data_IF_119081483882
#
_entry.id   IF_119081483882
#
_cell.length_a   1.000
_cell.length_b   1.000
_cell.length_c   1.000
_cell.angle_alpha   90.00
_cell.angle_beta   90.00
_cell.angle_gamma   90.00
#
_symmetry.space_group_name_H-M   'P 1'
#
loop_
_entity.id
_entity.type
_entity.pdbx_description
1 polymer ?
#
# COMPACT_ATOMS: atom_id res chain seq x y z
N UNK A 1 25.26 -6.47 -24.68
CA UNK A 1 25.95 -7.30 -24.27
C UNK A 1 26.20 -6.32 -22.86
N UNK A 2 26.49 -6.85 -21.70
CA UNK A 2 26.58 -6.04 -20.78
C UNK A 2 27.71 -6.33 -20.30
N UNK A 3 28.90 -5.30 -20.16
CA UNK A 3 29.96 -5.65 -20.34
C UNK A 3 30.68 -5.45 -18.59
N UNK A 4 31.24 -6.88 -18.36
CA UNK A 4 31.09 -7.71 -16.31
C UNK A 4 32.99 -7.13 -16.04
N UNK A 5 33.36 -6.20 -17.09
CA UNK A 5 35.16 -6.10 -16.73
C UNK A 5 35.77 -5.63 -15.96
N UNK A 6 34.06 -4.83 -15.22
CA UNK A 6 34.90 -3.78 -14.21
C UNK A 6 34.65 -4.72 -12.88
N UNK A 7 34.29 -5.78 -12.77
CA UNK A 7 34.19 -6.41 -11.57
C UNK A 7 35.36 -7.29 -11.25
N UNK A 8 35.94 -7.23 -12.82
CA UNK A 8 37.27 -8.62 -12.99
C UNK A 8 38.48 -7.94 -12.94
N UNK A 9 38.46 -6.82 -11.89
CA UNK A 9 39.28 -6.10 -11.36
C UNK A 9 39.39 -5.76 -9.55
N UNK A 10 38.39 -6.69 -9.14
CA UNK A 10 38.78 -6.65 -7.83
C UNK A 10 39.70 -7.82 -7.21
N UNK A 11 40.81 -7.67 -7.18
CA UNK A 11 41.93 -8.34 -6.71
C UNK A 11 42.00 -8.38 -5.86
N UNK A 12 41.09 -8.84 -4.35
CA UNK A 12 41.43 -9.19 -2.99
C UNK A 12 43.35 -9.62 -2.50
N UNK A 13 44.01 -9.17 -3.14
CA UNK A 13 45.11 -9.24 -2.80
C UNK A 13 45.27 -9.99 -1.03
N UNK A 14 45.42 -11.27 -0.75
CA UNK A 14 45.83 -11.65 0.40
C UNK A 14 47.18 -10.98 0.98
N UNK A 15 46.95 -9.98 1.27
CA UNK A 15 48.34 -9.43 2.05
C UNK A 15 49.13 -10.58 2.95
N UNK A 16 49.44 -11.46 3.25
CA UNK A 16 50.04 -12.21 4.46
C UNK A 16 51.30 -11.84 4.68
N UNK A 17 51.83 -11.24 5.93
CA UNK A 17 53.20 -11.22 7.05
C UNK A 17 53.68 -9.76 6.52
N UNK A 18 53.77 -9.11 7.48
CA UNK A 18 55.09 -8.13 7.59
C UNK A 18 54.46 -7.09 8.96
N UNK A 19 55.19 -7.60 10.49
CA UNK A 19 54.87 -7.01 11.67
C UNK A 19 54.80 -5.34 11.56
N UNK A 20 53.95 -4.77 12.50
CA UNK A 20 54.44 -3.52 13.50
C UNK A 20 52.87 -2.66 13.98
N UNK A 21 52.81 -3.71 14.93
CA UNK A 21 51.85 -2.62 15.73
C UNK A 21 50.36 -2.02 15.17
N UNK A 22 49.92 -2.03 14.66
CA UNK A 22 48.81 -1.41 14.46
C UNK A 22 47.16 -2.30 14.67
N UNK A 23 46.69 -2.06 15.73
CA UNK A 23 45.50 -2.33 16.53
C UNK A 23 44.53 -2.92 15.35
N UNK A 24 44.52 -4.72 15.32
CA UNK A 24 43.40 -5.12 14.79
C UNK A 24 42.64 -4.62 15.41
N UNK A 25 41.42 -3.53 14.86
CA UNK A 25 39.72 -3.60 15.20
C UNK A 25 39.20 -4.87 14.77
N UNK A 26 39.10 -5.30 15.16
CA UNK A 26 38.32 -6.57 14.82
C UNK A 26 36.84 -5.66 15.27
N UNK A 27 35.62 -6.08 13.95
CA UNK A 27 34.54 -5.14 13.91
C UNK A 27 33.78 -5.82 15.32
N UNK A 28 33.41 -4.94 16.24
CA UNK A 28 32.43 -5.25 17.74
C UNK A 28 31.32 -5.48 16.99
N UNK A 29 30.14 -5.88 17.04
CA UNK A 29 29.07 -6.12 16.92
C UNK A 29 28.61 -5.82 18.78
N UNK A 30 28.05 -4.87 18.22
CA UNK A 30 27.11 -4.31 19.73
C UNK A 30 26.07 -4.71 19.66
N UNK A 31 25.17 -5.90 20.65
CA UNK A 31 23.97 -5.77 20.98
C UNK A 31 23.23 -4.80 21.55
N UNK A 32 21.80 -4.05 21.26
CA UNK A 32 21.00 -3.31 21.58
C UNK A 32 19.78 -3.84 22.84
N UNK A 33 19.94 -4.39 23.74
CA UNK A 33 18.70 -5.34 24.53
C UNK A 33 17.64 -4.29 24.39
N UNK A 34 17.06 -2.86 24.27
CA UNK A 34 16.41 -2.31 24.06
C UNK A 34 16.37 -1.27 22.68
N UNK A 35 15.02 -1.04 22.67
CA UNK A 35 14.52 -0.16 21.09
C UNK A 35 15.12 1.27 21.62
N UNK A 36 16.41 1.97 20.71
CA UNK A 36 17.19 2.71 20.40
C UNK A 36 17.25 3.68 19.26
N UNK A 37 17.31 4.60 18.97
CA UNK A 37 17.88 5.27 18.09
C UNK A 37 18.65 5.44 17.34
N UNK A 38 19.36 4.73 16.47
CA UNK A 38 20.68 5.35 15.71
C UNK A 38 20.45 5.95 14.34
N UNK A 39 21.53 6.92 14.64
CA UNK A 39 21.75 8.33 13.71
C UNK A 39 23.33 8.27 12.76
N UNK A 40 22.75 8.19 11.59
CA UNK A 40 24.58 8.03 10.91
C UNK A 40 24.56 9.56 10.33
N UNK A 41 25.76 10.18 10.71
CA UNK A 41 25.99 11.57 9.83
C UNK A 41 26.53 11.41 8.90
N UNK A 42 26.60 12.25 7.80
CA UNK A 42 26.96 12.31 6.60
C UNK A 42 28.86 12.77 6.59
N UNK A 43 29.41 12.24 7.66
CA UNK A 43 30.68 12.16 7.70
C UNK A 43 30.88 11.25 8.62
N UNK A 44 29.91 10.03 8.76
CA UNK A 44 30.17 8.76 9.56
C UNK A 44 30.13 8.39 10.48
N UNK A 45 30.14 9.64 11.23
CA UNK A 45 29.62 9.91 12.86
C UNK A 45 28.42 8.68 13.47
N UNK A 46 28.77 7.94 14.44
CA UNK A 46 27.44 7.17 14.74
C UNK A 46 26.84 7.73 16.10
N UNK A 47 25.50 7.93 16.04
CA UNK A 47 25.30 8.90 17.71
C UNK A 47 24.37 8.06 17.87
N UNK A 48 24.19 7.40 19.10
CA UNK A 48 22.90 5.98 19.21
C UNK A 48 22.64 6.78 20.32
N UNK A 49 21.12 6.97 20.62
CA UNK A 49 20.06 7.40 21.52
C UNK A 49 19.53 6.51 22.12
N UNK A 50 19.44 6.63 23.17
CA UNK A 50 18.86 5.01 23.96
C UNK A 50 17.50 6.34 24.43
N UNK A 51 16.55 5.43 24.60
CA UNK A 51 14.82 5.98 24.35
C UNK A 51 14.63 5.90 25.48
N UNK A 52 14.41 7.43 26.77
CA UNK A 52 13.74 7.30 27.89
C UNK A 52 12.52 7.20 28.00
N UNK A 53 11.33 6.56 26.96
CA UNK A 53 10.16 6.94 26.71
C UNK A 53 9.47 5.92 28.34
N UNK A 54 8.58 6.55 28.82
CA UNK A 54 8.33 5.92 29.79
C UNK A 54 7.14 4.79 29.51
N UNK A 55 7.53 3.63 30.30
CA UNK A 55 6.49 2.56 30.14
C UNK A 55 5.38 3.13 30.50
N UNK A 56 4.02 3.36 29.00
CA UNK A 56 3.08 3.69 29.86
C UNK A 56 2.09 2.31 30.06
N UNK A 57 1.63 2.45 31.45
CA UNK A 57 0.82 1.31 32.18
C UNK A 57 -0.33 0.97 31.42
N UNK A 58 -0.76 0.00 31.24
CA UNK A 58 -1.90 -0.42 30.94
C UNK A 58 -3.56 0.38 31.56
N UNK A 59 -4.25 0.39 30.96
CA UNK A 59 -5.46 1.10 31.20
C UNK A 59 -6.40 0.05 30.70
N UNK A 60 -7.40 -0.35 31.59
CA UNK A 60 -8.61 -1.00 31.50
C UNK A 60 -10.08 -0.39 31.01
N UNK A 61 -10.57 -0.85 30.49
CA UNK A 61 -11.85 -0.35 30.00
C UNK A 61 -12.81 -1.33 29.58
N UNK A 62 -14.03 -1.30 30.62
CA UNK A 62 -14.88 -2.28 30.77
C UNK A 62 -16.16 -0.99 30.47
N UNK A 63 -17.12 -1.16 29.79
CA UNK A 63 -17.89 -0.61 29.70
C UNK A 63 -19.41 -1.23 29.40
N UNK A 64 -20.57 -0.94 30.86
CA UNK A 64 -21.82 -1.99 30.73
C UNK A 64 -22.87 -0.89 29.99
N UNK A 65 -23.49 -1.82 29.56
CA UNK A 65 -25.05 -1.10 29.41
C UNK A 65 -25.90 -2.65 29.52
N UNK A 66 -26.48 -2.61 30.42
CA UNK A 66 -28.14 -2.18 30.97
C UNK A 66 -29.16 -2.51 29.99
N UNK A 67 -29.90 -3.59 30.52
CA UNK A 67 -31.42 -4.10 30.04
C UNK A 67 -31.91 -3.14 30.71
N UNK A 68 -33.29 -3.01 29.54
CA UNK A 68 -34.40 -1.94 29.91
C UNK A 68 -35.30 -3.15 29.33
N UNK A 69 -36.09 -3.20 30.14
CA UNK A 69 -37.87 -4.34 30.27
C UNK A 69 -39.38 -3.55 30.14
N UNK A 70 -40.15 -4.29 29.80
CA UNK A 70 -41.47 -3.49 29.83
C UNK A 70 -41.72 -2.79 28.63
N UNK A 71 -42.45 -3.08 27.92
CA UNK A 71 -44.12 -3.94 28.05
C UNK A 71 -45.26 -2.40 28.14
N UNK A 72 -45.82 -1.84 26.67
CA UNK A 72 -47.23 -1.92 26.68
C UNK A 72 -48.32 -2.36 25.87
N UNK A 73 -49.19 -3.24 25.86
CA UNK A 73 -50.24 -3.98 25.18
C UNK A 73 -51.77 -2.87 24.83
N UNK A 74 -51.75 -2.57 23.88
CA UNK A 74 -53.10 -1.87 23.44
C UNK A 74 -53.63 -2.30 22.39
N UNK A 75 -54.61 -3.32 22.44
CA UNK A 75 -55.35 -3.49 21.13
C UNK A 75 -56.06 -2.76 20.45
N UNK A 76 -55.74 -2.44 18.93
CA UNK A 76 -57.20 -1.49 18.15
C UNK A 76 -57.18 -2.75 16.45
N UNK A 77 -57.72 -3.86 16.64
CA UNK A 77 -58.23 -4.46 15.50
C UNK A 77 -58.54 -3.11 14.32
N UNK A 78 -57.59 -3.23 13.70
CA UNK A 78 -57.77 -3.01 12.03
C UNK A 78 -57.87 -3.72 11.25
N UNK A 79 -58.24 -3.72 10.26
CA UNK A 79 -58.78 -4.90 9.45
C UNK A 79 -58.06 -4.85 7.99
N UNK A 80 -56.42 -4.71 8.33
CA UNK A 80 -55.23 -4.58 7.48
C UNK A 80 -55.77 -5.57 5.98
N UNK A 81 -55.48 -5.40 5.64
CA UNK A 81 -55.59 -6.46 3.94
C UNK A 81 -53.91 -6.55 3.88
N UNK A 82 -54.07 -7.97 2.93
CA UNK A 82 -52.68 -8.35 2.98
C UNK A 82 -51.95 -7.78 2.03
N UNK A 83 -50.55 -7.00 2.72
CA UNK A 83 -49.69 -6.22 2.08
C UNK A 83 -48.53 -6.91 1.70
N UNK A 84 -48.21 -8.07 0.91
CA UNK A 84 -47.52 -9.28 0.84
C UNK A 84 -46.11 -8.99 0.24
N UNK A 85 -46.52 -8.10 -0.79
CA UNK A 85 -45.53 -7.78 -2.26
C UNK A 85 -44.82 -7.10 -2.36
N UNK A 86 -44.91 -6.09 -1.72
CA UNK A 86 -43.85 -4.78 -1.57
C UNK A 86 -42.68 -4.55 -0.96
N UNK A 87 -42.38 -5.41 0.60
CA UNK A 87 -41.29 -5.57 1.13
C UNK A 87 -39.68 -6.12 0.30
N UNK A 88 -39.90 -6.89 -0.67
CA UNK A 88 -38.83 -7.44 -1.17
C UNK A 88 -38.09 -6.88 -2.27
N UNK A 89 -38.38 -5.60 -2.75
CA UNK A 89 -37.40 -4.86 -4.23
C UNK A 89 -36.26 -3.70 -2.78
N UNK A 90 -37.31 -3.04 -2.02
CA UNK A 90 -36.10 -2.34 -1.57
C UNK A 90 -34.73 -2.59 -1.09
N UNK A 91 -35.00 -4.26 -0.18
CA UNK A 91 -33.94 -4.88 0.37
C UNK A 91 -32.78 -5.29 -0.09
N UNK A 92 -33.31 -5.66 -1.61
CA UNK A 92 -32.01 -6.05 -2.63
C UNK A 92 -31.36 -5.14 -3.08
N UNK A 93 -31.99 -3.66 -3.14
CA UNK A 93 -30.74 -2.73 -3.54
C UNK A 93 -30.45 -2.24 -2.47
N UNK A 94 -30.39 -2.30 -0.97
CA UNK A 94 -29.90 -1.87 0.19
C UNK A 94 -28.73 -2.67 0.04
N UNK A 95 -28.78 -4.21 0.19
CA UNK A 95 -27.89 -4.43 -0.34
C UNK A 95 -26.89 -4.81 -0.98
N UNK A 96 -27.02 -4.39 -2.59
CA UNK A 96 -26.22 -4.29 -3.86
C UNK A 96 -25.26 -2.87 -3.55
N UNK A 97 -26.09 -1.84 -2.83
CA UNK A 97 -25.77 -0.84 -2.57
C UNK A 97 -24.36 -0.89 -1.47
N UNK A 98 -24.99 -1.80 -0.08
CA UNK A 98 -23.72 -2.37 0.63
C UNK A 98 -22.71 -2.77 0.07
N UNK A 99 -23.39 -3.93 -0.83
CA UNK A 99 -21.85 -4.28 -1.29
C UNK A 99 -21.21 -3.61 -1.95
N UNK A 100 -21.24 -2.72 -3.01
CA UNK A 100 -20.76 -2.07 -3.44
C UNK A 100 -19.88 -0.99 -2.66
N UNK A 101 -20.10 -0.36 -1.69
CA UNK A 101 -19.36 0.39 -0.88
C UNK A 101 -18.58 -0.36 -0.03
N UNK A 102 -18.97 -1.79 0.32
CA UNK A 102 -17.33 -2.35 0.88
C UNK A 102 -16.59 -2.62 -0.39
N UNK A 103 -16.70 -2.73 -1.31
CA UNK A 103 -16.21 -2.86 -2.46
C UNK A 103 -15.17 -1.74 -2.85
N UNK A 104 -15.67 -0.32 -2.61
CA UNK A 104 -14.99 0.73 -2.99
C UNK A 104 -13.96 1.16 -1.41
N UNK A 105 -13.85 0.19 -0.38
CA UNK A 105 -12.80 0.13 0.59
C UNK A 105 -12.59 -0.83 1.13
N UNK A 106 -11.98 -1.84 0.35
CA UNK A 106 -11.27 -2.61 0.61
C UNK A 106 -10.29 -2.70 0.87
N UNK A 107 -10.05 -3.26 2.10
CA UNK A 107 -8.71 -2.57 2.66
C UNK A 107 -7.86 -1.45 2.87
N UNK A 108 -9.12 -0.84 2.61
CA UNK A 108 -8.96 0.86 2.58
C UNK A 108 -9.34 1.91 3.29
N UNK A 109 -10.27 3.15 2.46
CA UNK A 109 -10.83 3.85 3.44
C UNK A 109 -11.62 4.93 2.10
N UNK A 110 -12.19 5.78 2.99
CA UNK A 110 -13.01 7.20 2.24
C UNK A 110 -12.52 8.11 3.12
N UNK A 111 -12.41 9.47 2.08
CA UNK A 111 -12.04 10.60 3.09
C UNK A 111 -13.17 11.54 1.86
N UNK A 112 -13.10 12.77 2.07
CA UNK A 112 -14.09 14.00 1.57
C UNK A 112 -12.87 14.91 1.18
N UNK A 113 -13.03 15.43 0.33
CA UNK A 113 -11.97 16.56 -0.78
C UNK A 113 -12.67 17.80 -0.50
N UNK A 114 -12.31 19.07 -0.10
CA UNK A 114 -12.87 20.32 -0.96
C UNK A 114 -12.57 20.59 -1.99
N UNK A 115 -12.72 21.22 -3.01
CA UNK A 115 -12.16 21.84 -4.01
C UNK A 115 -12.91 23.20 -4.73
N UNK A 116 -12.14 24.37 -4.81
CA UNK A 116 -12.25 25.06 -4.95
C UNK A 116 -12.57 25.46 -6.78
N UNK A 117 -14.24 25.71 -7.20
CA UNK A 117 -14.28 25.94 -8.68
C UNK A 117 -14.90 27.19 -8.22
N UNK A 118 -15.03 28.00 -9.33
CA UNK A 118 -15.25 29.30 -9.92
C UNK A 118 -15.75 30.22 -8.59
N UNK A 119 -15.25 30.16 -7.42
CA UNK A 119 -15.88 30.70 -5.88
C UNK A 119 -16.50 29.80 -4.87
N UNK A 120 -17.04 28.66 -5.71
CA UNK A 120 -17.86 27.76 -4.93
C UNK A 120 -16.70 26.70 -4.59
N UNK A 121 -16.97 26.22 -2.88
CA UNK A 121 -16.73 24.91 -2.52
C UNK A 121 -17.22 23.66 -2.68
N UNK A 122 -16.97 23.10 -3.46
CA UNK A 122 -17.49 21.55 -3.32
C UNK A 122 -17.14 20.38 -2.75
N UNK A 123 -17.83 19.72 -1.89
CA UNK A 123 -16.78 18.45 -1.47
C UNK A 123 -17.34 17.38 -2.72
N UNK A 124 -15.85 16.63 -2.74
CA UNK A 124 -15.87 15.63 -3.56
C UNK A 124 -15.53 14.28 -2.39
N UNK A 125 -16.07 13.27 -3.07
CA UNK A 125 -15.62 11.91 -2.50
C UNK A 125 -14.96 11.17 -2.66
N UNK A 126 -13.66 10.75 -1.77
CA UNK A 126 -12.81 9.86 -2.61
C UNK A 126 -12.86 8.59 -1.59
N UNK A 127 -12.78 7.63 -2.34
CA UNK A 127 -12.61 6.16 -2.27
C UNK A 127 -11.67 5.71 -1.94
N UNK A 128 -10.15 4.86 -1.62
CA UNK A 128 -9.19 4.13 -1.77
C UNK A 128 -9.44 2.68 -1.42
N UNK A 129 -8.94 1.91 -2.24
CA UNK A 129 -8.90 0.49 -1.78
C UNK A 129 -7.56 -0.15 -1.93
N UNK A 130 -6.82 -1.30 -2.01
CA UNK A 130 -5.73 -1.74 -2.32
C UNK A 130 -5.72 -3.26 -1.68
N UNK A 131 -4.88 -3.86 -2.63
CA UNK A 131 -4.59 -5.49 -2.56
C UNK A 131 -3.47 -5.68 -2.53
N UNK A 132 -2.48 -7.04 -2.62
CA UNK A 132 -1.11 -6.97 -2.79
C UNK A 132 -0.62 -6.51 -3.54
N UNK A 133 -0.80 -6.12 -4.69
CA UNK A 133 -0.09 -5.17 -5.95
C UNK A 133 -0.51 -4.04 -6.19
N UNK A 134 -1.54 -3.49 -5.54
CA UNK A 134 -1.63 -2.33 -6.10
C UNK A 134 -2.67 -1.42 -5.14
N UNK A 135 -3.13 0.13 -4.81
CA UNK A 135 -3.97 0.47 -4.44
C UNK A 135 -4.58 1.07 -5.49
N UNK A 136 -5.48 1.10 -5.14
CA UNK A 136 -6.65 2.14 -6.40
C UNK A 136 -7.39 2.86 -5.88
N UNK A 137 -7.35 4.27 -6.42
CA UNK A 137 -8.36 5.41 -5.91
C UNK A 137 -8.96 6.08 -6.76
N UNK A 138 -9.89 6.73 -6.18
CA UNK A 138 -11.52 7.12 -6.53
C UNK A 138 -12.05 7.83 -6.12
N UNK A 139 -11.64 9.43 -7.38
CA UNK A 139 -12.31 10.37 -7.21
C UNK A 139 -13.67 10.75 -7.72
N UNK A 140 -14.70 10.79 -6.99
CA UNK A 140 -15.90 11.64 -7.34
C UNK A 140 -15.95 12.55 -8.34
N UNK A 141 -16.91 12.89 -9.05
CA UNK A 141 -16.99 14.30 -9.55
C UNK A 141 -18.25 14.52 -10.39
N UNK A 142 -18.84 15.83 -10.44
CA UNK A 142 -19.63 16.10 -11.36
C UNK A 142 -19.84 16.42 -13.03
N UNK A 143 -20.03 15.43 -13.55
CA UNK A 143 -19.75 15.60 -15.17
C UNK A 143 -20.47 16.88 -15.67
N UNK A 144 -21.02 17.65 -15.25
CA UNK A 144 -21.84 18.81 -15.41
C UNK A 144 -21.46 20.24 -14.97
N UNK A 145 -20.58 20.09 -13.93
CA UNK A 145 -19.02 20.88 -13.57
C UNK A 145 -17.77 20.60 -13.96
N UNK A 146 -17.19 19.38 -14.16
CA UNK A 146 -16.43 18.91 -14.71
C UNK A 146 -16.48 17.77 -16.15
N UNK A 147 -16.42 18.15 -16.76
CA UNK A 147 -16.77 17.17 -18.34
C UNK A 147 -15.79 16.12 -18.30
N UNK A 148 -16.45 14.59 -18.28
CA UNK A 148 -14.87 13.71 -18.21
C UNK A 148 -13.77 13.68 -19.29
N UNK A 149 -14.38 14.45 -20.49
CA UNK A 149 -13.39 14.70 -21.67
C UNK A 149 -12.44 15.78 -21.03
N UNK A 150 -12.68 16.29 -19.78
CA UNK A 150 -11.57 17.55 -19.53
C UNK A 150 -10.65 16.64 -18.29
N UNK A 151 -10.74 15.63 -18.22
CA UNK A 151 -10.23 14.76 -16.60
C UNK A 151 -8.66 14.77 -17.38
N UNK A 152 -7.69 14.83 -16.61
CA UNK A 152 -6.48 14.30 -16.60
C UNK A 152 -5.85 14.34 -15.21
N UNK A 153 -4.94 13.08 -15.46
CA UNK A 153 -4.05 12.18 -14.46
C UNK A 153 -2.73 12.53 -14.74
N UNK A 154 -2.19 13.47 -13.68
CA UNK A 154 -0.77 13.20 -13.64
C UNK A 154 -0.41 12.79 -12.47
N UNK A 155 0.53 11.36 -13.19
CA UNK A 155 1.63 10.38 -11.80
C UNK A 155 3.25 11.00 -11.95
N UNK A 156 3.68 11.67 -10.94
CA UNK A 156 5.14 11.93 -11.06
C UNK A 156 5.71 10.98 -9.91
N UNK A 157 7.00 10.49 -10.17
CA UNK A 157 7.67 9.94 -9.60
C UNK A 157 7.06 8.24 -9.92
N UNK A 158 6.82 7.51 -10.25
CA UNK A 158 6.71 6.29 -10.92
C UNK A 158 8.04 5.99 -11.37
N UNK A 159 8.21 4.72 -10.42
CA UNK A 159 9.69 4.47 -11.50
C UNK A 159 9.48 3.04 -12.55
N UNK A 160 10.35 2.74 -13.35
CA UNK A 160 10.31 2.44 -14.53
C UNK A 160 9.77 0.98 -14.03
N UNK A 161 8.75 -0.24 -15.21
CA UNK A 161 9.03 -1.12 -14.32
C UNK A 161 9.83 -2.59 -14.29
N UNK A 162 10.97 -2.07 -14.80
CA UNK A 162 12.45 -2.91 -14.57
C UNK A 162 13.07 -2.57 -13.48
N UNK A 163 12.29 -2.03 -12.73
CA UNK A 163 12.69 -1.89 -11.35
C UNK A 163 11.51 -2.10 -10.08
N UNK A 164 10.49 -2.48 -10.74
CA UNK A 164 9.54 -2.81 -9.70
C UNK A 164 10.27 -3.59 -8.41
N UNK A 165 10.99 -4.11 -8.55
CA UNK A 165 11.41 -4.91 -7.25
C UNK A 165 12.62 -3.89 -6.68
N UNK A 166 12.77 -2.31 -6.64
CA UNK A 166 13.81 -1.88 -6.55
C UNK A 166 13.11 -0.93 -5.57
N UNK A 167 13.41 -0.75 -4.05
CA UNK A 167 13.00 0.03 -3.19
C UNK A 167 13.07 0.97 -3.16
N UNK A 168 14.15 1.47 -3.97
CA UNK A 168 14.72 2.92 -4.49
C UNK A 168 14.85 3.61 -6.22
N UNK A 169 14.39 2.31 -6.79
CA UNK A 169 14.35 2.98 -8.68
C UNK A 169 16.02 2.57 -8.90
N UNK A 170 16.17 2.74 -10.22
CA UNK A 170 17.56 2.84 -11.02
C UNK A 170 18.10 4.18 -11.23
N UNK A 171 16.40 4.83 -11.31
CA UNK A 171 16.13 6.07 -11.95
C UNK A 171 16.97 6.95 -10.97
N UNK A 172 17.62 8.11 -11.46
CA UNK A 172 18.03 9.35 -11.16
C UNK A 172 16.93 9.50 -10.69
N UNK A 173 16.80 10.55 -9.12
CA UNK A 173 16.04 11.57 -8.95
C UNK A 173 16.41 12.81 -9.65
N UNK A 174 16.09 13.26 -10.82
CA UNK A 174 16.26 14.43 -11.53
C UNK A 174 14.99 15.51 -11.42
N UNK A 175 14.22 15.27 -10.64
CA UNK A 175 13.41 15.55 -9.91
C UNK A 175 14.15 16.18 -8.58
N UNK A 176 14.54 17.81 -8.80
CA UNK A 176 15.13 18.65 -7.45
C UNK A 176 13.91 18.08 -6.04
N UNK A 177 14.61 17.36 -5.65
CA UNK A 177 13.44 17.28 -4.33
C UNK A 177 13.79 18.13 -3.57
N UNK A 178 13.31 19.36 -3.89
CA UNK A 178 13.04 20.45 -2.26
C UNK A 178 12.34 19.97 -1.18
N UNK A 179 13.39 19.58 -0.39
CA UNK A 179 13.44 19.14 1.04
C UNK A 179 12.24 19.98 1.59
N UNK A 180 11.12 20.15 1.64
CA UNK A 180 10.07 20.31 2.89
C UNK A 180 10.96 20.20 3.97
N UNK A 181 10.86 21.45 4.39
CA UNK A 181 11.33 21.74 5.94
C UNK A 181 10.34 20.55 6.51
N UNK A 182 9.50 19.93 6.31
CA UNK A 182 8.95 18.72 7.29
C UNK A 182 9.42 17.48 7.16
N UNK A 183 10.34 17.12 6.26
CA UNK A 183 11.02 15.84 6.52
C UNK A 183 10.59 14.38 5.82
N UNK A 184 9.54 14.56 5.74
CA UNK A 184 8.39 13.38 4.97
C UNK A 184 8.59 13.03 3.32
N UNK A 185 10.15 11.94 3.50
CA UNK A 185 10.20 11.46 2.14
C UNK A 185 9.08 10.87 1.34
N UNK A 186 8.71 12.16 -0.13
CA UNK A 186 7.99 11.62 -0.79
C UNK A 186 8.18 10.86 -1.91
N UNK A 187 7.36 9.79 -2.14
CA UNK A 187 8.03 9.20 -3.37
C UNK A 187 7.58 9.76 -4.80
N UNK A 188 6.83 10.36 -4.94
CA UNK A 188 6.28 11.13 -5.98
C UNK A 188 4.97 11.72 -5.49
N UNK A 189 3.98 12.43 -6.72
CA UNK A 189 2.60 13.13 -6.67
C UNK A 189 1.71 12.43 -7.46
N UNK A 190 0.64 12.49 -7.49
CA UNK A 190 -0.73 12.54 -7.85
C UNK A 190 -1.49 13.29 -8.32
N UNK A 191 -1.85 14.09 -9.18
CA UNK A 191 -2.30 15.24 -9.46
C UNK A 191 -4.15 14.63 -10.40
N UNK A 192 -4.80 14.75 -9.86
CA UNK A 192 -6.13 14.01 -10.83
C UNK A 192 -7.06 16.10 -10.94
N UNK A 193 -6.92 16.70 -12.52
CA UNK A 193 -7.49 18.04 -12.96
C UNK A 193 -8.62 17.51 -13.80
N UNK A 194 -9.11 18.74 -13.69
CA UNK A 194 -10.27 19.28 -14.99
C UNK A 194 -9.75 20.31 -15.89
N UNK A 195 -9.11 20.39 -17.11
CA UNK A 195 -9.07 21.29 -17.64
C UNK A 195 -9.99 21.49 -18.90
N UNK A 196 -10.05 22.67 -18.73
CA UNK A 196 -11.03 23.73 -19.44
C UNK A 196 -10.45 23.84 -20.85
N UNK A 197 -11.17 24.15 -21.77
CA UNK A 197 -10.60 24.21 -23.22
C UNK A 197 -9.99 25.57 -22.94
N UNK A 198 -10.33 26.63 -22.43
CA UNK A 198 -9.15 27.64 -22.07
C UNK A 198 -8.04 27.61 -21.46
N UNK A 199 -7.40 26.14 -21.28
CA UNK A 199 -6.60 25.54 -20.93
C UNK A 199 -6.13 25.66 -18.92
N UNK A 200 -7.45 26.50 -18.40
CA UNK A 200 -7.59 26.98 -16.89
C UNK A 200 -7.66 25.29 -16.02
N UNK A 201 -6.75 25.10 -15.82
CA UNK A 201 -6.43 23.57 -14.70
C UNK A 201 -7.42 24.15 -13.34
N UNK A 202 -8.15 23.20 -12.98
CA UNK A 202 -9.00 23.21 -11.53
C UNK A 202 -8.29 21.70 -10.87
N UNK A 203 -7.47 21.35 -9.87
CA UNK A 203 -6.86 20.50 -9.40
C UNK A 203 -8.50 19.91 -8.16
N UNK A 204 -8.93 18.78 -9.09
CA UNK A 204 -9.95 18.07 -7.56
C UNK A 204 -8.86 17.11 -6.93
N UNK A 205 -7.95 16.59 -7.47
CA UNK A 205 -7.36 15.66 -5.85
C UNK A 205 -5.66 15.90 -6.26
N UNK A 206 -4.73 16.76 -5.62
CA UNK A 206 -3.37 16.73 -5.71
C UNK A 206 -2.77 15.65 -4.46
N UNK A 207 -2.03 15.28 -4.71
CA UNK A 207 -1.43 14.48 -3.08
C UNK A 207 -0.07 13.63 -3.31
N UNK A 208 0.90 13.82 -2.35
CA UNK A 208 2.06 12.80 -2.24
C UNK A 208 2.28 11.35 -2.08
N UNK A 209 2.66 10.85 -2.74
CA UNK A 209 2.79 9.35 -2.46
C UNK A 209 3.14 8.75 -1.11
N UNK A 210 2.91 8.13 -0.27
CA UNK A 210 3.69 7.64 1.04
C UNK A 210 4.45 6.56 0.75
N UNK A 211 4.62 6.26 -0.72
CA UNK A 211 5.36 5.11 -0.67
C UNK A 211 5.56 4.79 -2.58
N UNK A 212 6.55 4.46 -2.85
CA UNK A 212 7.25 3.89 -4.31
C UNK A 212 6.25 2.69 -5.33
N UNK A 213 6.03 3.41 -6.49
CA UNK A 213 4.92 2.75 -7.31
C UNK A 213 5.61 2.26 -8.35
N UNK A 214 5.07 1.46 -9.23
CA UNK A 214 6.28 1.51 -10.80
C UNK A 214 4.70 1.80 -11.75
N UNK A 215 5.60 1.83 -13.00
CA UNK A 215 4.58 2.06 -14.43
C UNK A 215 4.68 0.42 -14.23
N UNK A 216 3.72 0.10 -15.44
CA UNK A 216 3.03 -1.29 -15.84
C UNK A 216 3.91 -1.46 -17.09
N UNK A 217 4.40 -3.03 -17.51
CA UNK A 217 5.12 -3.25 -18.52
C UNK A 217 4.86 -2.79 -19.93
N UNK A 218 5.86 -1.78 -20.74
CA UNK A 218 5.84 -1.14 -21.91
C UNK A 218 4.47 0.21 -21.86
N UNK A 219 4.56 0.80 -20.19
CA UNK A 219 3.53 1.86 -20.18
C UNK A 219 4.53 2.88 -19.62
N UNK A 220 4.50 3.71 -20.39
CA UNK A 220 5.13 5.55 -19.89
C UNK A 220 4.30 6.06 -18.98
N UNK A 221 2.83 5.64 -18.68
CA UNK A 221 2.02 6.71 -17.98
C UNK A 221 1.59 5.86 -17.18
N UNK A 222 0.97 6.16 -16.22
CA UNK A 222 -0.18 5.50 -15.50
C UNK A 222 -1.61 5.52 -15.96
N UNK A 223 -1.86 4.67 -16.66
CA UNK A 223 -3.35 4.65 -16.88
C UNK A 223 -4.54 5.13 -15.53
N UNK A 224 -5.14 5.80 -16.32
CA UNK A 224 -6.41 5.50 -15.49
C UNK A 224 -8.28 5.66 -16.40
N UNK A 225 -9.27 5.22 -15.28
CA UNK A 225 -10.26 5.13 -16.07
C UNK A 225 -11.33 6.24 -15.48
N UNK A 226 -12.87 6.16 -16.69
CA UNK A 226 -13.30 6.98 -15.81
C UNK A 226 -14.59 5.92 -15.73
N UNK A 227 -15.26 5.85 -14.22
CA UNK A 227 -16.08 4.64 -13.66
C UNK A 227 -17.47 5.39 -13.78
N UNK A 228 -18.91 5.19 -14.49
CA UNK A 228 -19.77 5.63 -13.46
C UNK A 228 -20.28 5.03 -11.86
N UNK A 229 -21.17 5.90 -11.36
CA UNK A 229 -21.85 5.66 -9.98
C UNK A 229 -22.64 4.68 -10.13
N UNK A 230 -22.73 3.73 -10.24
CA UNK A 230 -23.87 2.73 -10.48
C UNK A 230 -24.74 2.97 -9.49
N UNK A 231 -24.74 3.50 -8.07
CA UNK A 231 -25.05 3.24 -6.62
C UNK A 231 -26.11 4.12 -6.84
N UNK A 232 -25.83 5.65 -8.00
CA UNK A 232 -26.46 6.76 -8.33
C UNK A 232 -28.22 6.52 -9.20
N UNK A 233 -27.34 5.84 -9.88
CA UNK A 233 -28.59 5.95 -11.42
C UNK A 233 -29.77 5.23 -10.96
N UNK A 234 -29.82 4.20 -10.07
CA UNK A 234 -31.06 3.97 -10.06
C UNK A 234 -32.20 4.39 -9.31
N UNK A 235 -31.96 5.56 -8.23
CA UNK A 235 -32.27 6.78 -7.39
C UNK A 235 -33.29 8.22 -8.66
N UNK A 236 -32.10 8.16 -9.44
CA UNK A 236 -32.27 9.21 -10.56
C UNK A 236 -33.68 8.69 -11.56
N UNK A 237 -34.23 7.58 -11.35
CA UNK A 237 -35.57 7.29 -12.79
C UNK A 237 -36.27 6.85 -11.87
N UNK A 238 -36.52 7.91 -10.73
CA UNK A 238 -37.86 7.72 -9.42
C UNK A 238 -38.03 9.32 -8.97
N UNK A 239 -36.65 9.98 -8.88
CA UNK A 239 -36.79 11.28 -8.27
C UNK A 239 -37.30 12.44 -9.25
N UNK A 240 -38.51 12.61 -9.58
CA UNK A 240 -39.04 13.86 -10.76
C UNK A 240 -38.93 15.12 -9.61
N UNK A 241 -38.11 15.78 -10.17
CA UNK A 241 -38.18 17.38 -9.26
C UNK A 241 -37.70 17.35 -8.22
N UNK A 242 -36.77 16.95 -7.47
CA UNK A 242 -36.13 18.50 -6.34
C UNK A 242 -34.43 18.22 -5.88
N UNK A 243 -34.08 19.43 -6.95
CA UNK A 243 -32.57 19.53 -6.81
C UNK A 243 -31.78 19.26 -5.45
N UNK A 244 -31.04 18.32 -5.20
CA UNK A 244 -29.86 18.45 -4.60
C UNK A 244 -28.49 18.34 -5.35
N UNK A 245 -27.86 19.43 -5.71
CA UNK A 245 -26.64 19.34 -6.41
C UNK A 245 -25.13 18.48 -6.32
N UNK A 246 -25.43 18.12 -5.01
CA UNK A 246 -24.45 16.94 -4.27
C UNK A 246 -24.11 15.72 -4.69
N UNK A 247 -24.47 15.05 -5.46
CA UNK A 247 -24.84 13.68 -6.09
C UNK A 247 -23.23 13.37 -6.98
N UNK A 248 -22.23 13.30 -6.94
CA UNK A 248 -20.92 13.11 -7.57
C UNK A 248 -21.83 11.66 -8.52
N UNK A 249 -22.10 11.77 -9.66
CA UNK A 249 -22.36 10.31 -11.00
C UNK A 249 -21.29 9.90 -11.54
N UNK A 250 -20.05 10.30 -11.48
CA UNK A 250 -18.92 9.75 -11.89
C UNK A 250 -17.61 9.33 -10.79
N UNK A 251 -16.73 8.86 -11.34
CA UNK A 251 -15.26 8.35 -10.88
C UNK A 251 -14.44 8.27 -11.77
N UNK A 252 -13.13 8.99 -10.85
CA UNK A 252 -12.03 8.66 -11.79
C UNK A 252 -11.13 7.68 -11.48
N UNK A 253 -10.81 6.38 -11.64
CA UNK A 253 -10.23 5.65 -10.91
C UNK A 253 -9.12 5.35 -11.40
N UNK A 254 -7.72 5.35 -10.43
CA UNK A 254 -6.31 5.42 -10.80
C UNK A 254 -6.04 4.27 -10.16
N UNK A 255 -5.42 3.33 -10.83
CA UNK A 255 -4.75 2.23 -10.18
C UNK A 255 -2.95 2.50 -10.61
N UNK A 256 -2.77 1.83 -9.04
CA UNK A 256 -0.90 2.44 -8.23
C UNK A 256 -0.65 1.46 -8.31
N UNK A 257 0.04 1.06 -9.33
CA UNK A 257 1.10 -0.61 -9.13
C UNK A 257 1.92 -0.41 -7.95
N UNK A 258 2.42 -1.12 -6.92
CA UNK A 258 2.77 -1.03 -5.76
C UNK A 258 4.30 -1.77 -5.95
N UNK A 259 5.61 -1.09 -5.91
CA UNK A 259 7.03 -1.07 -6.12
C UNK A 259 7.19 -2.06 -4.60
N UNK A 260 7.57 -3.24 -5.01
CA UNK A 260 8.02 -4.38 -3.69
C UNK A 260 9.69 -4.28 -3.89
N UNK A 261 10.03 -4.15 -2.70
CA UNK A 261 11.56 -4.38 -1.79
C UNK A 261 12.23 -5.54 -3.05
N UNK A 262 11.08 -6.90 -2.65
CA UNK A 262 11.60 -8.21 -3.55
C UNK A 262 10.31 -8.81 -3.92
N UNK A 263 10.60 -9.86 -4.87
CA UNK A 263 9.20 -11.01 -5.30
C UNK A 263 9.04 -11.69 -3.82
N UNK A 264 7.87 -12.17 -4.01
CA UNK A 264 6.72 -12.57 -3.25
C UNK A 264 6.88 -11.64 -1.77
N UNK A 265 7.27 -10.72 -1.67
CA UNK A 265 6.73 -9.51 -0.95
C UNK A 265 5.48 -8.90 -0.95
N UNK A 266 4.67 -8.46 0.16
CA UNK A 266 3.51 -7.96 0.08
C UNK A 266 3.88 -6.64 0.99
N UNK A 267 3.52 -5.11 0.64
CA UNK A 267 3.26 -4.06 1.31
C UNK A 267 2.00 -3.79 1.19
N UNK A 268 1.40 -3.36 2.59
CA UNK A 268 0.07 -3.07 2.67
C UNK A 268 0.40 -1.44 3.04
N UNK A 269 -0.24 -0.26 2.50
CA UNK A 269 -0.37 1.19 2.51
C UNK A 269 -1.60 1.52 3.59
N UNK A 270 -1.26 2.16 4.78
CA UNK A 270 -1.97 2.51 5.44
C UNK A 270 -2.49 3.85 5.26
N UNK A 271 -2.23 4.51 3.94
CA UNK A 271 -2.54 5.61 3.49
C UNK A 271 -2.55 5.72 2.23
N UNK A 272 -3.38 5.96 0.94
CA UNK A 272 -3.60 6.34 -0.57
C UNK A 272 -2.26 7.46 -0.65
N UNK A 273 -2.81 8.77 0.15
CA UNK A 273 -1.33 9.99 0.11
C UNK A 273 -1.23 10.54 1.00
N UNK A 274 0.12 11.06 1.50
CA UNK A 274 0.50 11.74 2.39
C UNK A 274 -0.88 13.10 2.76
N UNK A 275 -0.61 12.86 4.19
CA UNK A 275 -2.18 14.11 4.68
C UNK A 275 -3.39 13.34 4.60
N UNK A 276 -3.45 12.18 4.61
CA UNK A 276 -4.65 11.31 4.21
C UNK A 276 -5.04 10.23 5.51
N UNK A 277 -5.87 10.02 6.43
CA UNK A 277 -5.97 9.04 7.62
C UNK A 277 -5.28 8.09 7.10
N UNK A 278 -4.85 7.57 8.09
CA UNK A 278 -4.51 6.29 8.09
C UNK A 278 -5.35 5.14 8.62
N UNK A 279 -5.08 3.63 8.11
CA UNK A 279 -6.09 2.68 8.19
C UNK A 279 -5.01 2.11 9.76
N UNK A 280 -5.65 1.10 10.19
CA UNK A 280 -4.93 0.01 10.79
C UNK A 280 -5.09 -1.68 9.73
N UNK A 281 -3.61 -1.70 9.59
CA UNK A 281 -3.13 -2.65 8.96
C UNK A 281 -3.37 -3.83 9.33
N UNK A 282 -3.29 -3.83 11.16
CA UNK A 282 -3.99 -5.28 11.44
C UNK A 282 -4.61 -6.00 11.49
N UNK A 283 -5.99 -4.80 10.57
CA UNK A 283 -7.40 -5.88 10.87
C UNK A 283 -7.50 -6.29 8.99
N UNK A 284 -6.41 -6.77 8.52
CA UNK A 284 -6.33 -6.66 6.71
C UNK A 284 -6.35 -8.47 6.80
N UNK A 285 -7.58 -8.96 6.70
CA UNK A 285 -7.50 -10.86 6.62
C UNK A 285 -6.83 -11.74 5.78
N UNK A 286 -6.39 -10.65 4.41
CA UNK A 286 -4.99 -11.16 3.39
C UNK A 286 -4.19 -11.37 4.01
N UNK A 287 -3.40 -10.73 5.19
CA UNK A 287 -2.60 -10.70 6.04
C UNK A 287 -2.24 -11.82 7.00
N UNK A 288 -3.52 -12.45 7.96
CA UNK A 288 -4.06 -13.29 8.46
C UNK A 288 -3.08 -14.81 8.14
N UNK A 289 -4.15 -15.13 6.89
CA UNK A 289 -3.78 -16.38 6.42
C UNK A 289 -2.37 -16.66 5.98
N UNK A 290 -1.64 -15.74 6.08
CA UNK A 290 -0.08 -16.39 5.84
C UNK A 290 0.61 -16.20 7.05
N UNK A 291 0.01 -15.75 8.13
CA UNK A 291 1.07 -16.02 8.90
C UNK A 291 0.27 -17.60 9.60
N UNK A 292 -1.40 -18.06 9.06
CA UNK A 292 -1.41 -18.90 10.12
C UNK A 292 -0.89 -20.32 9.52
N UNK A 293 -0.73 -19.97 8.04
CA UNK A 293 0.08 -20.74 7.32
C UNK A 293 1.48 -21.03 7.73
N UNK A 294 2.22 -20.06 8.13
CA UNK A 294 3.84 -20.15 8.36
C UNK A 294 3.35 -20.88 9.93
N UNK A 295 2.56 -20.83 10.62
CA UNK A 295 2.49 -21.34 11.90
C UNK A 295 2.15 -22.74 12.09
N UNK A 296 1.11 -23.12 10.87
CA UNK A 296 0.60 -24.73 11.21
C UNK A 296 1.61 -25.30 10.20
N UNK A 297 2.84 -24.35 9.51
CA UNK A 297 3.71 -25.76 9.20
C UNK A 297 4.52 -26.09 10.56
N UNK A 298 4.88 -25.14 11.19
CA UNK A 298 5.70 -24.96 12.32
C UNK A 298 5.15 -25.71 13.48
N UNK A 299 3.56 -26.09 13.60
CA UNK A 299 2.72 -26.78 14.82
C UNK A 299 2.81 -28.35 13.91
N UNK A 300 2.58 -28.35 12.49
CA UNK A 300 2.38 -29.53 12.50
C UNK A 300 3.87 -30.36 12.48
N UNK A 301 5.08 -29.83 12.09
CA UNK A 301 6.49 -29.98 12.54
C UNK A 301 6.47 -30.20 13.94
N UNK A 302 6.61 -29.44 14.40
CA UNK A 302 6.15 -29.82 16.49
C UNK A 302 5.67 -31.07 16.48
N UNK A 303 4.29 -31.67 16.15
CA UNK A 303 3.71 -32.79 16.44
C UNK A 303 4.53 -34.01 15.99
N UNK A 304 5.57 -33.80 14.69
CA UNK A 304 6.16 -35.15 14.13
C UNK A 304 7.49 -35.48 15.13
N UNK A 305 8.12 -34.66 16.12
CA UNK A 305 9.28 -34.31 16.62
C UNK A 305 9.22 -35.76 17.64
N UNK A 306 9.72 -36.88 17.40
CA UNK A 306 10.19 -37.88 18.08
C UNK A 306 11.19 -39.08 17.21
N UNK A 307 11.16 -38.75 15.77
CA UNK A 307 11.90 -39.82 14.91
C UNK A 307 12.20 -39.07 14.18
N UNK A 308 12.70 -37.91 13.27
CA UNK A 308 12.80 -37.73 12.32
C UNK A 308 13.68 -36.12 12.21
N UNK A 309 13.89 -35.58 13.16
CA UNK A 309 15.01 -34.30 13.13
C UNK A 309 16.07 -34.58 12.54
N UNK A 310 16.92 -35.03 11.67
CA UNK A 310 18.63 -35.21 11.44
C UNK A 310 18.28 -35.77 9.78
N UNK A 311 17.02 -35.53 9.51
CA UNK A 311 17.41 -35.93 7.81
C UNK A 311 16.87 -34.55 7.06
N UNK A 312 15.88 -34.31 7.37
CA UNK A 312 15.01 -33.08 6.24
C UNK A 312 16.00 -31.69 6.31
N UNK A 313 16.70 -31.17 7.73
CA UNK A 313 17.24 -30.42 7.87
C UNK A 313 19.13 -30.31 6.86
N UNK A 314 19.68 -31.49 7.10
CA UNK A 314 20.84 -32.02 6.33
C UNK A 314 20.38 -32.37 4.47
N UNK A 315 19.20 -32.47 4.50
CA UNK A 315 19.06 -32.17 2.93
C UNK A 315 18.49 -31.39 2.56
N UNK A 316 17.80 -29.95 2.88
CA UNK A 316 18.34 -28.58 2.59
C UNK A 316 19.50 -28.39 2.71
N UNK A 317 20.16 -28.57 4.16
CA UNK A 317 21.38 -27.62 3.81
C UNK A 317 22.69 -27.90 2.53
N UNK A 318 22.65 -30.03 2.17
CA UNK A 318 22.73 -30.52 1.47
C UNK A 318 22.77 -29.70 -0.06
N UNK A 319 21.56 -29.67 -0.46
CA UNK A 319 20.81 -29.10 -1.54
C UNK A 319 21.09 -27.64 -1.60
N UNK A 320 21.72 -26.88 -0.46
CA UNK A 320 22.22 -25.65 -0.94
C UNK A 320 23.38 -25.49 -1.20
N UNK A 321 24.58 -26.97 -0.31
CA UNK A 321 26.09 -26.44 -0.76
C UNK A 321 25.87 -27.09 -2.08
N UNK A 322 25.33 -28.38 -2.18
CA UNK A 322 25.63 -29.02 -3.93
C UNK A 322 25.17 -27.77 -4.67
N UNK A 323 24.08 -26.92 -4.19
CA UNK A 323 23.90 -25.94 -5.89
C UNK A 323 25.57 -24.63 -5.62
N UNK A 324 25.45 -24.40 -4.84
CA UNK A 324 26.85 -23.76 -4.59
C UNK A 324 28.07 -24.08 -5.19
N UNK A 325 28.46 -25.59 -4.68
CA UNK A 325 29.40 -26.63 -5.61
C UNK A 325 29.39 -25.95 -6.82
N UNK A 326 28.40 -26.35 -7.23
CA UNK A 326 27.76 -26.29 -9.06
C UNK A 326 27.97 -24.96 -9.71
N UNK A 327 27.93 -23.24 -8.68
CA UNK A 327 28.39 -22.49 -8.99
C UNK A 327 29.61 -22.08 -9.35
N UNK A 328 30.44 -22.75 -8.02
CA UNK A 328 31.69 -22.30 -8.34
C UNK A 328 32.30 -23.19 -9.57
N UNK A 329 31.68 -24.31 -9.97
CA UNK A 329 32.43 -25.12 -11.20
C UNK A 329 31.77 -24.41 -12.59
N UNK A 330 31.19 -24.30 -12.36
CA UNK A 330 30.45 -23.37 -13.85
C UNK A 330 31.39 -21.90 -13.64
N UNK A 331 31.90 -21.71 -12.68
CA UNK A 331 32.54 -20.41 -12.53
C UNK A 331 33.83 -20.27 -13.00
N UNK A 332 34.56 -21.75 -13.08
CA UNK A 332 35.86 -22.11 -13.32
C UNK A 332 36.17 -22.62 -14.86
N UNK A 333 34.78 -22.94 -15.06
CA UNK A 333 34.68 -23.53 -16.47
C UNK A 333 34.60 -22.29 -17.56
N UNK A 334 34.08 -21.12 -17.04
CA UNK A 334 33.73 -19.73 -18.01
C UNK A 334 35.54 -19.43 -18.09
N UNK A 335 36.17 -19.31 -17.10
CA UNK A 335 37.26 -18.72 -16.74
C UNK A 335 38.26 -19.76 -18.35
N UNK A 336 38.02 -21.17 -18.17
CA UNK A 336 38.99 -21.78 -18.91
C UNK A 336 38.69 -21.96 -20.16
N UNK A 337 37.37 -21.32 -20.36
CA UNK A 337 37.11 -21.32 -21.85
C UNK A 337 37.28 -19.99 -22.39
N UNK A 338 37.38 -18.86 -21.89
CA UNK A 338 37.87 -18.06 -22.28
C UNK A 338 39.21 -17.26 -22.13
N UNK A 339 40.50 -18.00 -22.31
CA UNK A 339 41.81 -18.13 -22.41
C UNK A 339 41.94 -18.74 -24.03
#
# INVERSE_FOLDING_TARGET
>A
MVDYSKWDRMDFSDSDSGDEADDDQQPRVTSLDTPGRVTIGADGSLDIKLSTLPTSSSVDSRVAAVASSDGSDNGGGSRTLPSMMIEGEQSKKARKMHQWQTQLSHNGGQHNITVTFEQESIQLPVYWFQDRYAVTLRVGFHPSLFPSKSIRVRVLGAIEYKDRYSAVGSGSSTGEFENDEEGTASFGTVDILSVTPDKKETVLLSGKLPRPIHLNQDEDEIGFEIEDNLAMMDNISKATTETTSDSCTKFVTVVLPKAVPMYGMVIWWDRPLIGFPTIDLSSIQDRSNQTEKIMSIDEYNASMDNNITNASTASVQQAWEEAHEQFRQKGKEREVNRG
#
